data_IF_037960121116
#
_entry.id   IF_037960121116
#
_cell.length_a   1.000
_cell.length_b   1.000
_cell.length_c   1.000
_cell.angle_alpha   90.00
_cell.angle_beta   90.00
_cell.angle_gamma   90.00
#
_symmetry.space_group_name_H-M   'P 1'
#
loop_
_entity.id
_entity.type
_entity.pdbx_description
1 polymer ?
#
# COMPACT_ATOMS: atom_id res chain seq x y z
N UNK A 1 3.35 -21.57 11.21
CA UNK A 1 2.46 -23.19 10.73
C UNK A 1 2.22 -23.41 9.29
N UNK A 2 2.78 -24.52 9.10
CA UNK A 2 2.43 -24.56 7.63
C UNK A 2 0.98 -24.41 6.55
N UNK A 3 0.91 -24.11 5.51
CA UNK A 3 -0.11 -24.26 4.83
C UNK A 3 -1.06 -25.18 4.89
N UNK A 4 -2.08 -25.15 4.67
CA UNK A 4 -3.22 -26.36 4.01
C UNK A 4 -3.04 -27.10 2.98
N UNK A 5 -2.64 -27.90 2.80
CA UNK A 5 -2.01 -28.80 1.29
C UNK A 5 -3.70 -28.49 0.65
N UNK A 6 -3.68 -28.39 -0.47
CA UNK A 6 -5.25 -28.09 -1.53
C UNK A 6 -5.11 -30.01 -1.68
N UNK A 7 -6.71 -30.02 -1.95
CA UNK A 7 -6.81 -31.12 -2.06
C UNK A 7 -6.71 -31.77 -3.50
N UNK A 8 -6.36 -32.73 -3.95
CA UNK A 8 -6.85 -32.74 -5.64
C UNK A 8 -8.14 -32.74 -6.09
N UNK A 9 -9.05 -33.12 -5.45
CA UNK A 9 -10.35 -32.79 -5.88
C UNK A 9 -10.33 -31.69 -5.92
N UNK A 10 -10.17 -30.57 -4.91
CA UNK A 10 -10.48 -29.21 -5.06
C UNK A 10 -10.22 -28.77 -6.23
N UNK A 11 -8.78 -29.11 -6.55
CA UNK A 11 -7.93 -28.35 -7.88
C UNK A 11 -8.37 -28.24 -9.06
N UNK A 12 -9.61 -29.99 -9.25
CA UNK A 12 -10.16 -30.93 -10.75
C UNK A 12 -11.12 -29.90 -9.85
N UNK A 13 -12.21 -29.65 -8.67
CA UNK A 13 -13.18 -28.66 -9.14
C UNK A 13 -12.95 -27.30 -9.68
N UNK A 14 -12.02 -26.63 -8.89
CA UNK A 14 -11.96 -25.35 -9.32
C UNK A 14 -11.21 -25.15 -10.78
N UNK A 15 -10.54 -26.04 -11.22
CA UNK A 15 -10.34 -26.31 -12.71
C UNK A 15 -11.99 -26.04 -13.78
N UNK A 16 -12.44 -27.10 -13.74
CA UNK A 16 -13.84 -27.30 -13.93
C UNK A 16 -14.67 -26.04 -14.18
N UNK A 17 -14.87 -26.04 -12.79
CA UNK A 17 -15.81 -24.53 -12.77
C UNK A 17 -15.02 -23.36 -13.68
N UNK A 18 -13.43 -22.80 -13.77
CA UNK A 18 -13.33 -21.61 -14.56
C UNK A 18 -13.76 -22.43 -15.95
N UNK A 19 -13.71 -23.64 -16.14
CA UNK A 19 -13.94 -23.86 -17.74
C UNK A 19 -15.47 -23.39 -17.89
N UNK A 20 -16.27 -23.32 -17.00
CA UNK A 20 -17.59 -23.46 -17.50
C UNK A 20 -17.94 -21.84 -16.57
N UNK A 21 -16.47 -20.77 -16.51
CA UNK A 21 -16.16 -19.62 -16.36
C UNK A 21 -17.38 -19.06 -14.93
N UNK A 22 -17.72 -19.94 -14.16
CA UNK A 22 -18.35 -19.95 -12.76
C UNK A 22 -17.25 -19.78 -11.53
N UNK A 23 -17.16 -18.51 -10.91
CA UNK A 23 -16.65 -18.49 -9.47
C UNK A 23 -17.73 -19.24 -7.86
N UNK A 24 -16.73 -19.53 -7.56
CA UNK A 24 -17.42 -19.83 -6.17
C UNK A 24 -18.32 -19.38 -5.66
N UNK A 25 -17.44 -17.85 -5.17
CA UNK A 25 -18.69 -16.60 -4.96
C UNK A 25 -19.74 -16.29 -5.53
N UNK A 26 -20.09 -16.70 -6.53
CA UNK A 26 -21.09 -16.54 -7.96
C UNK A 26 -20.90 -15.07 -8.64
N UNK A 27 -20.07 -14.74 -8.37
CA UNK A 27 -19.27 -13.35 -9.43
C UNK A 27 -18.98 -13.92 -10.60
N UNK A 28 -19.10 -12.34 -11.43
CA UNK A 28 -19.07 -12.60 -12.66
C UNK A 28 -16.63 -12.79 -12.76
N UNK A 29 -16.26 -13.11 -13.71
CA UNK A 29 -14.90 -13.25 -14.34
C UNK A 29 -14.57 -11.80 -13.88
N UNK A 30 -14.84 -11.02 -14.38
CA UNK A 30 -14.07 -9.04 -14.24
C UNK A 30 -14.60 -8.96 -12.71
N UNK A 31 -15.98 -9.06 -12.29
CA UNK A 31 -16.13 -8.57 -10.73
C UNK A 31 -15.11 -8.16 -9.63
N UNK A 32 -15.06 -7.30 -9.29
CA UNK A 32 -14.23 -6.77 -7.86
C UNK A 32 -15.07 -7.68 -6.90
N UNK A 33 -13.99 -7.97 -5.68
CA UNK A 33 -15.17 -8.08 -4.84
C UNK A 33 -15.51 -6.74 -4.09
N UNK A 34 -16.52 -6.24 -2.94
CA UNK A 34 -16.89 -5.36 -2.23
C UNK A 34 -15.97 -4.88 -1.76
N UNK A 35 -15.49 -2.89 -1.53
CA UNK A 35 -14.27 -2.50 -1.15
C UNK A 35 -15.33 -1.74 -0.19
N UNK A 36 -14.59 -1.77 0.96
CA UNK A 36 -14.96 -0.96 1.97
C UNK A 36 -13.82 -0.17 2.70
N UNK A 37 -13.74 0.97 2.74
CA UNK A 37 -12.78 1.74 3.30
C UNK A 37 -13.18 2.64 4.66
N UNK A 38 -12.38 2.56 5.66
CA UNK A 38 -12.59 3.15 6.84
C UNK A 38 -11.76 3.58 7.27
N UNK A 39 -11.95 5.09 8.07
CA UNK A 39 -10.57 5.80 8.08
C UNK A 39 -10.28 5.34 9.49
N UNK A 40 -9.01 5.66 10.08
CA UNK A 40 -9.15 5.82 11.45
C UNK A 40 -9.21 7.27 12.47
N UNK A 41 -8.64 7.29 13.36
CA UNK A 41 -9.00 8.44 14.37
C UNK A 41 -7.44 9.47 13.27
N UNK A 42 -6.57 9.34 13.42
CA UNK A 42 -5.50 9.99 12.95
C UNK A 42 -5.49 10.37 11.50
N UNK A 43 -5.00 11.39 11.23
CA UNK A 43 -4.59 12.01 10.09
C UNK A 43 -3.58 10.86 9.11
N UNK A 44 -3.99 10.53 7.92
CA UNK A 44 -3.20 8.81 7.25
C UNK A 44 -3.32 7.60 7.63
N UNK A 45 -4.02 6.97 8.67
CA UNK A 45 -4.47 6.26 8.99
C UNK A 45 -5.73 5.84 8.16
N UNK A 46 -5.67 4.74 7.36
CA UNK A 46 -6.89 4.22 6.94
C UNK A 46 -7.09 2.26 6.99
N UNK A 47 -8.31 1.93 6.64
CA UNK A 47 -8.42 0.37 6.44
C UNK A 47 -9.17 0.24 5.41
N UNK A 48 -8.55 -0.99 4.65
CA UNK A 48 -9.23 -1.11 3.21
C UNK A 48 -9.57 -2.80 3.37
N UNK A 49 -11.01 -2.91 3.47
CA UNK A 49 -11.43 -4.20 3.46
C UNK A 49 -11.83 -4.31 1.88
N UNK A 50 -11.36 -5.89 1.07
CA UNK A 50 -11.42 -6.16 0.11
C UNK A 50 -12.30 -7.31 0.20
N UNK A 51 -13.49 -7.35 0.17
CA UNK A 51 -14.19 -8.65 1.12
C UNK A 51 -13.16 -9.20 1.97
N UNK A 52 -13.01 -10.38 2.45
CA UNK A 52 -12.30 -10.93 3.38
C UNK A 52 -10.62 -10.21 3.71
N UNK A 53 -10.15 -9.85 2.55
CA UNK A 53 -8.49 -9.50 2.43
C UNK A 53 -9.10 -8.17 3.48
N UNK A 54 -7.70 -7.88 4.63
CA UNK A 54 -7.88 -6.50 5.32
C UNK A 54 -6.37 -5.99 5.74
N UNK A 55 -6.47 -5.00 5.03
CA UNK A 55 -5.30 -3.98 5.24
C UNK A 55 -5.47 -2.50 5.84
N UNK A 56 -4.23 -2.50 6.80
CA UNK A 56 -4.12 -1.42 7.13
C UNK A 56 -3.13 -0.36 6.40
N UNK A 57 -3.56 1.10 6.08
CA UNK A 57 -2.12 1.74 5.89
C UNK A 57 -1.86 2.84 7.02
N UNK A 58 -0.54 3.12 7.29
CA UNK A 58 -0.68 4.43 8.20
C UNK A 58 0.49 5.42 7.27
N UNK A 59 0.59 6.68 7.27
CA UNK A 59 1.13 7.04 6.72
C UNK A 59 2.24 8.16 7.75
N UNK A 60 3.40 8.58 7.93
CA UNK A 60 4.00 9.35 9.11
C UNK A 60 5.20 10.22 8.16
N UNK A 61 5.51 11.49 9.03
CA UNK A 61 6.38 12.11 8.40
C UNK A 61 7.06 12.89 8.99
N UNK A 62 8.38 13.05 8.95
CA UNK A 62 9.44 13.52 9.41
C UNK A 62 10.28 14.53 8.41
N UNK A 63 10.96 15.81 9.13
CA UNK A 63 12.35 16.24 8.79
C UNK A 63 13.34 15.68 8.43
N UNK A 64 13.84 15.40 7.48
CA UNK A 64 15.49 14.38 6.94
C UNK A 64 16.19 15.15 5.90
N UNK A 65 17.60 15.26 6.04
CA UNK A 65 17.89 15.93 5.07
C UNK A 65 17.77 15.23 3.89
N UNK A 66 18.04 15.61 2.39
CA UNK A 66 17.79 15.16 0.99
C UNK A 66 19.39 14.75 0.67
N UNK A 67 19.02 13.95 -0.21
CA UNK A 67 19.88 13.30 -1.02
C UNK A 67 20.28 14.18 -1.77
N UNK A 68 22.13 13.93 -1.68
CA UNK A 68 22.94 14.74 -2.31
C UNK A 68 22.60 14.76 -3.55
N UNK A 69 22.01 13.82 -4.63
CA UNK A 69 21.68 13.69 -6.26
C UNK A 69 20.91 14.38 -6.05
N UNK A 70 19.70 15.06 -5.55
CA UNK A 70 18.18 16.28 -5.46
C UNK A 70 17.97 16.46 -4.23
N UNK A 71 18.52 18.14 -4.15
CA UNK A 71 18.52 18.34 -3.42
C UNK A 71 17.07 19.19 -2.67
N UNK A 72 16.15 19.41 -3.95
CA UNK A 72 15.19 20.13 -4.36
C UNK A 72 13.95 18.99 -3.98
N UNK A 73 13.97 17.84 -3.73
CA UNK A 73 12.62 16.41 -3.97
C UNK A 73 12.91 16.26 -2.29
N UNK A 74 11.81 15.94 -1.68
CA UNK A 74 11.27 15.26 -0.43
C UNK A 74 11.51 13.91 -0.92
N UNK A 75 11.35 13.19 -0.11
CA UNK A 75 11.53 11.68 -0.20
C UNK A 75 10.08 10.86 0.32
N UNK A 76 10.11 9.79 -0.59
CA UNK A 76 9.14 8.53 -0.20
C UNK A 76 9.43 7.55 -0.35
N UNK A 77 9.09 6.67 1.16
CA UNK A 77 9.28 5.54 1.55
C UNK A 77 8.41 4.47 1.67
N UNK A 78 8.33 3.66 1.15
CA UNK A 78 6.98 2.54 0.82
C UNK A 78 7.44 1.81 1.54
N UNK A 79 6.88 0.88 2.80
CA UNK A 79 7.04 -0.59 3.38
C UNK A 79 5.56 -1.24 3.42
N UNK A 80 5.76 -2.57 3.13
CA UNK A 80 4.61 -3.67 3.19
C UNK A 80 4.83 -4.62 3.95
N UNK A 81 4.40 -4.76 5.37
CA UNK A 81 4.67 -6.00 6.62
C UNK A 81 3.53 -6.71 6.31
N UNK A 82 3.57 -7.78 6.40
CA UNK A 82 2.99 -9.22 6.06
C UNK A 82 3.48 -9.85 7.75
N UNK A 83 1.55 -9.24 8.23
CA UNK A 83 1.92 -10.00 9.84
C UNK A 83 1.30 -11.59 10.04
N UNK A 84 2.42 -11.87 10.64
CA UNK A 84 1.51 -13.68 10.87
C UNK A 84 -0.12 -13.72 11.25
N UNK A 85 -0.79 -12.69 11.70
CA UNK A 85 -2.22 -12.53 11.86
C UNK A 85 -2.60 -13.17 10.82
N UNK A 86 -2.53 -12.19 9.35
CA UNK A 86 -3.18 -12.63 8.06
C UNK A 86 -2.66 -13.42 7.81
N UNK A 87 -1.47 -14.60 7.73
CA UNK A 87 -2.11 -15.98 7.10
C UNK A 87 -0.77 -16.69 8.16
N UNK A 88 -0.70 -17.91 8.77
CA UNK A 88 0.09 -19.00 9.55
C UNK A 88 1.46 -19.36 8.72
N UNK A 89 1.09 -18.67 7.83
CA UNK A 89 2.72 -18.99 6.41
C UNK A 89 3.35 -17.98 6.71
N UNK A 90 3.05 -17.00 7.12
CA UNK A 90 3.69 -15.32 7.22
C UNK A 90 4.88 -15.75 8.52
N UNK A 91 5.67 -15.87 8.42
CA UNK A 91 6.45 -15.80 9.69
C UNK A 91 7.11 -14.08 10.34
N UNK A 92 7.13 -13.78 11.45
CA UNK A 92 7.74 -12.77 11.59
C UNK A 92 9.20 -12.24 11.17
N UNK A 93 9.84 -11.29 10.81
CA UNK A 93 10.87 -10.87 10.56
C UNK A 93 11.47 -11.70 8.89
N UNK A 94 11.30 -13.08 9.00
CA UNK A 94 11.70 -13.11 7.47
C UNK A 94 10.38 -12.57 6.22
N UNK A 95 11.54 -12.15 5.76
CA UNK A 95 11.21 -11.27 4.37
C UNK A 95 10.74 -12.26 3.46
N UNK A 96 9.49 -12.75 3.26
CA UNK A 96 9.66 -13.74 2.29
C UNK A 96 9.31 -13.05 0.81
N UNK A 97 9.31 -13.73 -0.40
CA UNK A 97 9.55 -13.50 -1.57
C UNK A 97 8.74 -12.62 -2.10
N UNK A 98 7.48 -13.17 -1.79
CA UNK A 98 6.37 -12.19 -1.84
C UNK A 98 6.00 -10.78 -1.36
N UNK A 99 6.60 -10.54 0.17
CA UNK A 99 6.62 -9.41 0.65
C UNK A 99 7.79 -8.47 -0.06
N UNK A 100 8.58 -9.11 -0.79
CA UNK A 100 9.80 -8.34 -1.52
C UNK A 100 9.20 -8.01 -2.85
N UNK A 101 8.05 -8.77 -3.44
CA UNK A 101 7.92 -8.30 -4.60
C UNK A 101 7.09 -7.61 -4.43
N UNK A 102 5.62 -7.07 -3.82
CA UNK A 102 5.05 -6.57 -3.43
C UNK A 102 5.36 -5.05 -3.11
N UNK A 103 6.16 -4.90 -2.25
CA UNK A 103 6.96 -3.92 -1.77
C UNK A 103 7.95 -3.08 -3.37
N UNK A 104 8.28 -3.68 -3.75
CA UNK A 104 9.09 -3.11 -5.24
C UNK A 104 7.86 -3.36 -6.17
N UNK A 105 6.97 -3.78 -6.21
CA UNK A 105 5.83 -3.03 -7.26
C UNK A 105 5.00 -1.61 -6.89
N UNK A 106 4.80 -2.25 -5.45
CA UNK A 106 4.02 -1.06 -4.67
C UNK A 106 4.61 0.29 -4.98
N UNK A 107 6.54 0.50 -4.79
CA UNK A 107 7.32 1.39 -4.62
C UNK A 107 7.44 1.83 -6.24
N UNK A 108 7.50 1.11 -7.14
CA UNK A 108 7.45 1.55 -8.78
C UNK A 108 6.51 2.08 -9.04
N UNK A 109 4.94 1.54 -8.77
CA UNK A 109 3.59 2.08 -9.44
C UNK A 109 3.70 3.49 -8.94
N UNK A 110 4.00 3.94 -7.30
CA UNK A 110 3.99 5.35 -7.06
C UNK A 110 5.04 6.13 -7.43
N UNK A 111 6.00 5.72 -7.57
CA UNK A 111 7.29 6.49 -8.02
C UNK A 111 7.33 6.65 -9.50
N UNK A 112 6.95 5.81 -10.31
CA UNK A 112 7.17 5.96 -11.41
C UNK A 112 5.46 6.81 -12.11
N UNK A 113 4.53 6.71 -11.51
CA UNK A 113 3.88 7.79 -11.39
C UNK A 113 3.98 9.28 -11.24
N UNK A 114 4.98 9.62 -10.15
CA UNK A 114 4.93 10.66 -9.68
C UNK A 114 3.78 11.00 -8.97
N UNK A 115 2.85 10.28 -8.25
CA UNK A 115 1.36 10.57 -7.74
C UNK A 115 1.75 11.64 -7.08
N UNK A 116 2.62 12.12 -5.92
CA UNK A 116 2.94 12.70 -5.03
C UNK A 116 3.84 14.37 -5.92
N UNK A 117 3.21 15.01 -5.29
CA UNK A 117 4.70 16.35 -5.85
C UNK A 117 5.66 16.18 -4.91
N UNK A 118 7.00 16.03 -5.18
CA UNK A 118 7.71 15.90 -4.11
C UNK A 118 9.10 17.19 -3.85
N UNK A 119 8.71 18.33 -4.77
CA UNK A 119 8.80 19.19 -4.90
C UNK A 119 8.20 20.04 -4.14
N UNK A 120 7.45 19.88 -3.63
CA UNK A 120 6.08 20.54 -2.50
C UNK A 120 6.38 20.50 -1.28
N UNK A 121 7.34 18.84 -1.06
CA UNK A 121 7.95 18.44 0.04
C UNK A 121 9.00 19.13 0.66
N UNK A 122 10.19 20.11 -0.14
CA UNK A 122 10.90 21.04 -0.02
C UNK A 122 11.02 21.62 1.33
N UNK A 123 11.87 22.07 2.55
CA UNK A 123 11.32 23.01 2.74
C UNK A 123 12.35 24.01 2.99
N UNK A 124 13.74 23.68 3.05
CA UNK A 124 14.85 24.29 2.56
C UNK A 124 15.87 23.21 1.85
N UNK A 125 16.32 23.88 0.38
CA UNK A 125 16.94 23.23 -0.05
C UNK A 125 18.15 22.44 0.39
N UNK A 126 18.31 21.61 0.09
CA UNK A 126 20.04 20.85 0.20
C UNK A 126 20.15 21.00 2.11
N UNK A 127 18.97 21.14 2.59
CA UNK A 127 19.16 21.24 4.14
C UNK A 127 18.35 20.15 5.02
N UNK A 128 16.87 20.65 4.68
CA UNK A 128 15.85 20.35 5.24
C UNK A 128 14.74 19.74 3.98
N UNK A 129 13.75 18.90 3.92
CA UNK A 129 12.69 18.11 3.50
C UNK A 129 12.27 17.26 4.08
N UNK A 130 11.37 17.37 3.62
CA UNK A 130 9.61 16.34 4.09
C UNK A 130 10.26 14.58 3.82
N UNK A 131 10.27 13.62 4.86
CA UNK A 131 10.41 12.24 4.21
C UNK A 131 8.73 12.03 4.71
N UNK A 132 8.31 11.60 4.07
CA UNK A 132 6.92 10.44 4.20
C UNK A 132 7.14 9.35 3.82
N UNK A 133 6.55 8.78 4.54
CA UNK A 133 6.77 6.97 4.81
C UNK A 133 5.31 6.40 4.85
N UNK A 134 5.48 5.72 4.22
CA UNK A 134 3.86 5.01 4.07
C UNK A 134 3.94 3.48 4.47
N UNK A 135 3.86 3.11 5.98
CA UNK A 135 3.72 1.65 6.13
C UNK A 135 2.11 0.81 5.78
N UNK A 136 2.32 -0.17 5.18
CA UNK A 136 1.34 -1.13 5.00
C UNK A 136 1.27 -2.32 5.92
N UNK A 137 0.26 -2.84 6.17
CA UNK A 137 0.15 -3.75 6.84
C UNK A 137 -0.98 -4.39 7.06
N UNK A 138 -0.74 -6.08 6.60
CA UNK A 138 -1.71 -6.70 6.14
C UNK A 138 -2.03 -7.45 7.31
N UNK A 139 -3.42 -7.42 7.58
CA UNK A 139 -4.33 -7.96 8.46
C UNK A 139 -4.88 -9.22 8.52
N UNK A 140 -5.44 -9.24 7.39
CA UNK A 140 -5.99 -10.60 6.79
C UNK A 140 -5.61 -11.28 5.51
N UNK A 141 -5.41 -12.16 4.82
CA UNK A 141 -4.90 -12.28 3.26
C UNK A 141 -5.85 -13.67 3.12
N UNK A 142 -6.44 -13.10 2.12
CA UNK A 142 -7.98 -13.84 1.08
C UNK A 142 -7.80 -13.56 -0.37
N UNK A 143 -6.32 -13.60 -0.58
CA UNK A 143 -5.82 -12.65 -2.36
C UNK A 143 -6.02 -11.60 -2.72
N UNK A 144 -5.60 -10.81 -3.43
CA UNK A 144 -5.46 -9.59 -4.10
C UNK A 144 -5.03 -8.87 -3.47
N UNK A 145 -3.69 -9.18 -2.76
CA UNK A 145 -3.27 -8.52 -1.53
C UNK A 145 -2.65 -7.21 -2.27
N UNK A 146 -1.79 -6.89 -3.14
CA UNK A 146 -1.44 -5.94 -4.34
C UNK A 146 -2.57 -4.99 -4.57
N UNK A 147 -3.94 -5.30 -4.73
CA UNK A 147 -4.88 -4.17 -5.13
C UNK A 147 -5.17 -3.68 -3.77
N UNK A 148 -5.69 -4.46 -2.55
CA UNK A 148 -5.85 -3.73 -1.43
C UNK A 148 -4.74 -2.90 -0.60
N UNK A 149 -3.85 -3.06 -1.15
CA UNK A 149 -2.02 -2.34 -0.59
C UNK A 149 -2.48 -1.07 -1.33
N UNK A 150 -2.42 -0.94 -2.74
CA UNK A 150 -2.45 0.12 -3.67
C UNK A 150 -3.40 0.84 -3.14
N UNK A 151 -5.06 0.59 -2.76
CA UNK A 151 -6.23 1.59 -2.33
C UNK A 151 -5.89 1.90 -1.46
N UNK A 152 -4.85 1.07 -0.22
CA UNK A 152 -5.12 1.52 1.43
C UNK A 152 -3.74 3.00 1.14
N UNK A 153 -3.03 2.51 0.40
CA UNK A 153 -1.67 3.53 0.07
C UNK A 153 -1.90 4.89 -0.20
N UNK A 154 -2.49 4.62 -1.47
CA UNK A 154 -3.47 5.83 -1.78
C UNK A 154 -4.29 6.76 -1.11
N UNK A 155 -5.63 5.53 -0.50
CA UNK A 155 -6.43 6.51 0.68
C UNK A 155 -5.65 7.46 1.49
N UNK A 156 -4.30 6.41 1.98
CA UNK A 156 -3.87 7.05 2.96
C UNK A 156 -3.00 8.33 2.98
N UNK A 157 -2.75 8.30 1.64
CA UNK A 157 -1.97 9.36 1.37
C UNK A 157 -3.04 10.16 1.20
N UNK A 158 -4.19 10.21 0.51
CA UNK A 158 -5.16 11.15 0.23
C UNK A 158 -5.70 11.85 1.95
N UNK A 159 -6.17 10.90 2.84
CA UNK A 159 -6.34 11.52 4.34
C UNK A 159 -5.05 11.83 4.94
N UNK A 160 -4.02 11.84 4.60
CA UNK A 160 -2.54 12.28 5.35
C UNK A 160 -2.84 13.78 5.60
N UNK A 161 -2.54 14.69 6.39
CA UNK A 161 -2.47 15.94 6.56
C UNK A 161 -0.73 16.22 6.93
N UNK A 162 0.45 16.96 6.75
CA UNK A 162 1.29 17.19 6.99
C UNK A 162 1.01 18.57 8.34
N UNK A 163 2.04 18.58 9.20
CA UNK A 163 2.19 19.69 10.13
C UNK A 163 3.12 20.85 9.35
N UNK A 164 2.28 22.17 9.44
CA UNK A 164 2.48 23.37 9.04
C UNK A 164 4.15 23.88 9.68
N UNK A 165 4.77 24.61 8.66
CA UNK A 165 6.44 24.91 9.10
C UNK A 165 6.84 26.02 8.42
N UNK A 166 6.85 27.23 9.70
CA UNK A 166 7.63 28.55 9.11
C UNK A 166 8.69 28.36 9.16
N UNK A 167 9.83 28.88 8.45
CA UNK A 167 10.99 28.93 7.93
C UNK A 167 11.26 30.99 8.72
N UNK A 168 11.76 30.97 9.64
CA UNK A 168 12.63 32.57 9.89
C UNK A 168 13.92 32.41 10.24
N UNK A 169 14.73 32.73 8.78
CA UNK A 169 16.03 32.97 8.84
C UNK A 169 16.74 31.16 8.40
N UNK A 170 17.43 30.53 9.11
CA UNK A 170 17.98 29.73 9.41
C UNK A 170 16.90 28.28 9.99
N UNK A 171 16.30 29.08 11.16
CA UNK A 171 15.40 28.62 12.48
C UNK A 171 14.07 27.94 11.58
N UNK A 172 13.91 26.82 11.89
CA UNK A 172 12.52 26.13 11.26
C UNK A 172 11.90 25.52 12.34
N UNK A 173 10.07 26.40 12.33
CA UNK A 173 9.34 25.89 13.35
C UNK A 173 8.19 24.85 12.92
N UNK A 174 8.89 24.21 13.52
CA UNK A 174 7.26 22.66 12.73
C UNK A 174 6.30 22.77 14.20
N UNK A 175 4.97 23.43 13.80
CA UNK A 175 3.86 23.72 14.46
C UNK A 175 3.52 22.56 14.57
N UNK A 176 2.77 22.08 16.20
CA UNK A 176 1.55 21.19 16.46
C UNK A 176 0.23 21.47 15.99
N UNK A 177 -0.15 20.24 15.15
CA UNK A 177 -1.70 20.13 14.95
C UNK A 177 -2.67 21.39 15.56
N UNK A 178 -2.37 21.18 16.94
CA UNK A 178 -3.43 22.25 18.05
C UNK A 178 -2.97 24.01 17.59
N UNK A 179 -2.01 24.21 17.04
CA UNK A 179 -1.60 25.77 16.84
C UNK A 179 -1.83 25.82 15.56
N UNK A 180 -1.63 25.06 14.71
CA UNK A 180 -2.28 25.66 13.09
C UNK A 180 -2.81 24.23 12.48
N UNK A 181 -3.67 24.52 11.45
CA UNK A 181 -4.62 22.91 11.16
C UNK A 181 -3.35 22.66 9.81
N UNK A 182 -3.55 21.42 9.90
CA UNK A 182 -2.25 20.93 9.19
C UNK A 182 -2.78 20.99 7.58
N UNK A 183 -1.89 20.22 6.70
CA UNK A 183 -1.94 20.74 5.06
C UNK A 183 -1.79 19.39 4.27
N UNK A 184 -3.06 19.32 3.83
CA UNK A 184 -2.93 18.35 3.04
C UNK A 184 -1.63 18.16 1.88
N UNK A 185 -1.69 16.69 1.08
CA UNK A 185 -0.40 16.31 0.54
C UNK A 185 -0.99 17.22 -0.83
N UNK A 186 -0.23 17.59 -1.87
CA UNK A 186 -0.59 17.94 -3.05
C UNK A 186 -0.32 16.39 -4.00
N UNK A 187 -1.40 16.23 -4.19
CA UNK A 187 -1.45 14.54 -5.46
C UNK A 187 -1.99 15.04 -6.59
N UNK A 188 -1.47 14.50 -7.82
CA UNK A 188 -1.61 14.89 -9.19
C UNK A 188 -2.36 13.45 -9.50
N UNK A 189 -1.82 12.80 -9.43
CA UNK A 189 -3.26 11.68 -9.96
C UNK A 189 -3.30 10.00 -8.93
N UNK A 190 -4.13 9.32 -9.08
CA UNK A 190 -3.90 8.25 -8.22
C UNK A 190 -4.01 6.72 -8.29
N UNK A 191 -2.87 6.42 -8.66
CA UNK A 191 -2.38 4.86 -9.39
C UNK A 191 -2.88 3.60 -8.98
N UNK A 192 -4.44 3.04 -9.06
CA UNK A 192 -4.81 1.69 -8.53
C UNK A 192 -3.87 0.73 -9.54
N UNK A 193 -3.23 -0.60 -8.26
CA UNK A 193 -3.48 -1.34 -9.51
C UNK A 193 -4.78 -2.45 -9.53
N UNK A 194 -4.38 -2.92 -10.46
CA UNK A 194 -5.38 -4.13 -11.04
C UNK A 194 -4.34 -5.29 -11.09
N UNK A 195 -4.92 -6.15 -10.02
CA UNK A 195 -4.29 -8.00 -10.32
C UNK A 195 -5.33 -8.67 -11.14
N UNK A 196 -4.41 -9.46 -12.18
CA UNK A 196 -5.25 -10.16 -12.99
C UNK A 196 -5.16 -11.76 -13.15
N UNK A 197 -5.55 -12.52 -12.45
CA UNK A 197 -5.28 -14.12 -12.73
C UNK A 197 -5.12 -14.65 -14.03
N UNK A 198 -4.25 -15.45 -14.43
CA UNK A 198 -4.07 -16.45 -15.39
C UNK A 198 -4.35 -17.88 -14.85
N UNK A 199 -4.83 -18.31 -15.91
CA UNK A 199 -4.92 -19.67 -15.06
C UNK A 199 -4.57 -20.67 -16.95
N UNK A 200 -3.66 -21.86 -16.63
CA UNK A 200 -3.16 -22.37 -17.29
C UNK A 200 -3.50 -24.27 -17.08
N UNK A 201 -3.65 -25.03 -17.49
CA UNK A 201 -4.07 -26.21 -17.08
C UNK A 201 -3.09 -27.44 -16.51
N UNK A 202 -1.64 -26.62 -16.60
CA UNK A 202 -0.34 -27.52 -16.39
C UNK A 202 0.04 -26.33 -15.21
N UNK A 203 -0.83 -25.36 -14.72
CA UNK A 203 0.25 -24.51 -13.56
C UNK A 203 -1.26 -23.54 -13.08
N UNK A 204 -2.24 -23.66 -12.42
CA UNK A 204 -2.61 -22.36 -11.67
C UNK A 204 -1.66 -21.58 -11.30
N UNK A 205 -1.32 -21.07 -12.01
CA UNK A 205 -0.47 -19.48 -12.07
C UNK A 205 -1.75 -18.51 -10.89
N UNK A 206 -2.25 -18.83 -10.12
CA UNK A 206 -2.56 -17.68 -9.38
C UNK A 206 -1.63 -16.57 -9.38
N UNK A 207 -1.95 -15.53 -10.26
CA UNK A 207 -1.39 -14.08 -10.12
C UNK A 207 -1.09 -13.99 -9.20
N UNK A 208 -0.17 -13.14 -8.22
CA UNK A 208 0.49 -13.11 -6.87
C UNK A 208 0.33 -14.90 -6.29
N UNK A 209 1.44 -15.55 -7.08
CA UNK A 209 2.44 -15.74 -5.80
C UNK A 209 3.57 -15.03 -5.31
#
# INVERSE_FOLDING_TARGET
MKDTPLSNCERDFLLKAIEEKKRLDGRQTYDYRNIKITFGTDYGCCFVDLGKTRVMAQVSCELVAPKETRPNEGVLFFNIELSPMASPAFEQGRQSELSVKLNRQLERCFRNSKCIDTESLCVVSGEKVWQIRVDVHTLNHDGNLMDAASIAAITALCHFRRPDVSIQGEDITVYTPEERDPIPLSIYHMPISSASPSFNRERICCGSM
#
